data_IF_642670441494
#
_entry.id   IF_642670441494
#
_cell.length_a   1.000
_cell.length_b   1.000
_cell.length_c   1.000
_cell.angle_alpha   90.00
_cell.angle_beta   90.00
_cell.angle_gamma   90.00
#
_symmetry.space_group_name_H-M   'P 1'
#
loop_
_entity.id
_entity.type
_entity.pdbx_description
1 polymer ?
#
# COMPACT_ATOMS: atom_id res chain seq x y z
N UNK A 1 -30.83 26.62 3.87
CA UNK A 1 -30.11 25.91 2.74
C UNK A 1 -29.08 26.47 3.00
N UNK A 2 -27.49 25.60 3.01
CA UNK A 2 -26.45 26.11 2.54
C UNK A 2 -26.27 26.93 1.27
N UNK A 3 -25.33 28.16 1.34
CA UNK A 3 -25.65 28.94 0.44
C UNK A 3 -24.10 28.25 -0.68
N UNK A 4 -24.14 28.96 -1.99
CA UNK A 4 -23.19 28.02 -3.04
C UNK A 4 -22.12 28.90 -2.76
N UNK A 5 -21.44 29.81 -1.64
CA UNK A 5 -19.98 29.92 -0.72
C UNK A 5 -19.70 29.03 -0.12
N UNK A 6 -20.49 28.36 1.06
CA UNK A 6 -20.59 27.56 1.92
C UNK A 6 -20.23 26.23 0.94
N UNK A 7 -20.91 26.14 0.07
CA UNK A 7 -20.42 24.56 -0.89
C UNK A 7 -19.08 24.49 -1.35
N UNK A 8 -19.00 25.67 -2.22
CA UNK A 8 -17.49 25.98 -2.03
C UNK A 8 -16.28 25.45 -1.40
N UNK A 9 -16.63 26.60 -0.16
CA UNK A 9 -15.45 26.36 1.02
C UNK A 9 -15.34 25.03 1.39
N UNK A 10 -16.66 24.33 1.36
CA UNK A 10 -16.50 23.08 1.88
C UNK A 10 -16.20 21.74 1.55
N UNK A 11 -16.10 22.13 -0.25
CA UNK A 11 -15.55 21.22 -1.32
C UNK A 11 -13.79 21.81 -1.27
N UNK A 12 -13.77 23.12 -1.30
CA UNK A 12 -12.21 23.27 -1.45
C UNK A 12 -11.69 22.50 0.38
N UNK A 13 -11.81 22.61 1.13
CA UNK A 13 -11.41 21.69 2.24
C UNK A 13 -11.01 20.20 2.14
N UNK A 14 -12.36 19.88 2.01
CA UNK A 14 -12.69 18.30 1.19
C UNK A 14 -11.11 17.88 0.36
N UNK A 15 -10.53 18.66 -0.70
CA UNK A 15 -10.01 18.62 -1.42
C UNK A 15 -8.43 18.97 -0.88
N UNK A 16 -8.69 19.64 -0.12
CA UNK A 16 -7.06 20.00 0.64
C UNK A 16 -6.78 18.99 1.49
N UNK A 17 -7.77 18.44 2.75
CA UNK A 17 -7.60 17.12 3.48
C UNK A 17 -7.18 15.73 2.68
N UNK A 18 -7.71 15.67 1.19
CA UNK A 18 -7.40 14.36 0.22
C UNK A 18 -6.48 14.32 0.08
N UNK A 19 -5.74 15.67 -0.77
CA UNK A 19 -4.62 15.84 -0.91
C UNK A 19 -3.36 15.75 -0.23
N UNK A 20 -3.75 16.22 1.02
CA UNK A 20 -3.07 16.13 2.04
C UNK A 20 -2.84 14.61 2.57
N UNK A 21 -4.27 13.63 2.58
CA UNK A 21 -4.00 12.45 2.99
C UNK A 21 -3.28 11.38 1.80
N UNK A 22 -3.33 11.95 0.35
CA UNK A 22 -2.40 11.45 -0.76
C UNK A 22 -1.05 11.40 -0.51
N UNK A 23 -0.35 12.79 0.04
CA UNK A 23 0.68 13.07 -0.07
C UNK A 23 1.49 12.43 0.88
N UNK A 24 0.86 11.98 2.24
CA UNK A 24 1.53 11.25 3.34
C UNK A 24 1.21 9.55 3.18
N UNK A 25 0.36 9.35 2.28
CA UNK A 25 0.37 7.86 2.17
C UNK A 25 1.17 7.27 0.75
N UNK A 26 1.68 8.52 0.17
CA UNK A 26 2.62 8.10 -0.92
C UNK A 26 4.15 8.43 0.12
N UNK A 27 4.38 9.03 1.02
CA UNK A 27 5.62 9.20 1.63
C UNK A 27 5.57 8.37 2.48
N UNK A 28 4.43 7.15 2.99
CA UNK A 28 4.88 6.23 3.70
C UNK A 28 5.15 5.13 3.41
N UNK A 29 5.32 4.75 1.84
CA UNK A 29 5.65 3.60 0.85
C UNK A 29 6.64 3.33 1.60
N UNK A 30 7.43 1.76 1.58
CA UNK A 30 8.38 1.67 2.22
C UNK A 30 9.53 1.60 0.98
N UNK A 31 8.98 1.29 -0.64
CA UNK A 31 9.29 1.52 -1.83
C UNK A 31 8.78 2.07 -2.77
N UNK A 32 9.67 2.55 -3.95
CA UNK A 32 9.15 3.64 -4.84
C UNK A 32 7.32 2.47 -5.26
N UNK A 33 6.47 3.47 -5.33
CA UNK A 33 5.60 3.00 -6.32
C UNK A 33 5.17 1.97 -7.12
N UNK A 34 6.50 1.98 -8.23
CA UNK A 34 6.25 1.54 -9.35
C UNK A 34 6.77 0.21 -9.10
N UNK A 35 7.29 -0.14 -7.88
CA UNK A 35 8.16 -1.24 -7.20
C UNK A 35 6.76 -2.03 -6.34
N UNK A 36 5.87 -1.19 -5.73
CA UNK A 36 5.24 -2.16 -5.02
C UNK A 36 3.79 -2.43 -6.26
N UNK A 37 3.21 -2.34 -6.73
CA UNK A 37 2.61 -2.52 -8.28
C UNK A 37 3.48 -4.07 -8.22
N UNK A 38 4.59 -4.05 -8.91
CA UNK A 38 5.05 -5.07 -9.45
C UNK A 38 5.42 -6.57 -8.37
N UNK A 39 5.58 -5.50 -6.73
CA UNK A 39 5.76 -6.81 -5.82
C UNK A 39 4.20 -7.26 -5.86
N UNK A 40 2.91 -6.42 -5.12
CA UNK A 40 1.61 -7.32 -5.07
C UNK A 40 1.38 -8.39 -6.88
N UNK A 41 1.79 -7.77 -7.96
CA UNK A 41 1.68 -8.62 -8.73
C UNK A 41 2.57 -10.32 -8.89
N UNK A 42 3.78 -9.98 -8.15
CA UNK A 42 4.34 -11.14 -7.99
C UNK A 42 3.65 -12.28 -6.76
N UNK A 43 3.54 -11.32 -6.02
CA UNK A 43 2.79 -12.23 -4.73
C UNK A 43 1.34 -12.63 -4.83
N UNK A 44 0.34 -12.33 -5.94
CA UNK A 44 -0.58 -12.41 -6.38
C UNK A 44 -0.24 -13.98 -7.37
N UNK A 45 0.87 -14.07 -8.23
CA UNK A 45 1.34 -15.03 -9.21
C UNK A 45 1.61 -16.26 -7.96
N UNK A 46 2.48 -15.64 -7.09
CA UNK A 46 3.48 -17.16 -6.69
C UNK A 46 2.60 -17.45 -5.46
N UNK A 47 1.60 -16.85 -4.91
CA UNK A 47 -0.03 -17.57 -3.78
C UNK A 47 -0.15 -18.41 -4.99
N UNK A 48 -1.03 -17.97 -5.81
CA UNK A 48 -1.84 -18.74 -6.96
C UNK A 48 -0.86 -20.11 -7.64
N UNK A 49 0.17 -20.33 -7.39
CA UNK A 49 0.74 -21.55 -7.39
C UNK A 49 1.25 -21.88 -6.60
N UNK A 50 1.20 -21.75 -5.41
CA UNK A 50 2.21 -22.32 -4.26
C UNK A 50 1.50 -22.06 -3.14
N UNK A 51 0.14 -21.70 -2.94
CA UNK A 51 -0.50 -21.04 -1.63
C UNK A 51 0.53 -20.00 -0.34
N UNK A 52 -0.12 -19.91 0.55
CA UNK A 52 0.32 -19.00 1.60
C UNK A 52 0.90 -20.29 2.53
N UNK A 53 2.12 -19.74 3.49
CA UNK A 53 2.95 -20.18 4.36
C UNK A 53 2.75 -19.92 5.64
N UNK A 54 1.50 -18.81 5.67
CA UNK A 54 2.00 -17.67 6.86
C UNK A 54 2.93 -16.94 7.38
N UNK A 55 3.89 -16.80 6.47
CA UNK A 55 5.20 -16.32 6.20
C UNK A 55 5.68 -15.07 5.30
N UNK A 56 6.45 -14.39 5.40
CA UNK A 56 6.10 -13.24 4.52
C UNK A 56 7.63 -13.72 3.95
N UNK A 57 8.00 -14.86 3.07
CA UNK A 57 9.12 -15.65 2.54
C UNK A 57 9.16 -14.65 0.91
N UNK A 58 7.92 -14.73 -0.06
CA UNK A 58 8.18 -14.24 -0.73
C UNK A 58 8.64 -12.82 -0.52
N UNK A 59 7.53 -11.61 -0.14
CA UNK A 59 8.08 -10.65 0.42
C UNK A 59 9.28 -10.49 0.42
N UNK A 60 10.08 -11.02 1.35
CA UNK A 60 12.08 -10.88 1.58
C UNK A 60 12.46 -11.43 0.36
N UNK A 61 12.14 -12.37 -0.40
CA UNK A 61 12.33 -12.83 -1.71
C UNK A 61 12.56 -11.85 -3.00
N UNK A 62 11.42 -11.13 -2.90
CA UNK A 62 11.25 -10.01 -3.60
C UNK A 62 12.23 -8.73 -3.15
N UNK A 63 12.02 -8.75 -1.92
CA UNK A 63 13.40 -7.53 -1.69
C UNK A 63 14.37 -7.63 -1.87
N UNK A 64 14.87 -8.98 -2.05
CA UNK A 64 16.11 -9.11 -1.67
C UNK A 64 16.30 -9.08 -3.57
N UNK A 65 15.83 -9.50 -4.06
CA UNK A 65 16.02 -9.10 -5.71
C UNK A 65 15.89 -8.30 -6.58
N UNK A 66 15.18 -7.20 -5.63
CA UNK A 66 15.43 -5.77 -6.02
C UNK A 66 16.18 -5.11 -5.45
N UNK A 67 17.07 -5.52 -4.61
CA UNK A 67 17.93 -4.67 -3.79
C UNK A 67 17.47 -3.86 -2.69
N UNK A 68 16.34 -4.15 -2.04
CA UNK A 68 15.52 -2.96 -1.35
C UNK A 68 15.58 -3.67 0.48
N UNK A 69 15.47 -3.32 1.41
CA UNK A 69 15.32 -3.76 2.45
C UNK A 69 14.50 -4.32 3.23
N UNK A 70 14.57 -5.37 3.40
CA UNK A 70 12.88 -6.25 3.92
C UNK A 70 12.52 -5.64 5.36
N UNK A 71 13.27 -5.33 5.96
CA UNK A 71 12.86 -4.48 7.38
C UNK A 71 12.06 -3.58 7.47
N UNK A 72 12.16 -2.57 6.31
CA UNK A 72 10.98 -1.19 6.61
C UNK A 72 10.17 -1.92 5.66
N UNK A 73 10.04 -3.12 4.76
CA UNK A 73 8.90 -3.34 4.46
C UNK A 73 8.02 -4.04 5.02
N UNK A 74 8.78 -4.58 5.95
CA UNK A 74 7.90 -5.50 7.10
C UNK A 74 7.45 -4.92 7.98
N UNK A 75 8.23 -4.12 8.55
CA UNK A 75 7.75 -2.78 9.58
C UNK A 75 5.96 -2.11 8.94
N UNK A 76 6.37 -1.45 7.58
CA UNK A 76 5.31 -1.00 6.80
C UNK A 76 4.14 -1.75 6.50
N UNK A 77 4.54 -2.87 6.50
CA UNK A 77 3.42 -3.92 6.44
C UNK A 77 2.84 -4.19 7.27
N UNK A 78 3.37 -4.62 8.45
CA UNK A 78 2.52 -4.59 9.91
C UNK A 78 1.33 -3.78 10.37
N UNK A 79 1.61 -1.83 9.90
CA UNK A 79 1.36 -0.98 10.20
C UNK A 79 -0.10 -1.17 9.56
N UNK A 80 -0.43 -1.94 8.66
CA UNK A 80 -1.58 -2.25 8.03
C UNK A 80 -2.08 -3.43 7.48
N UNK A 81 -2.04 -4.31 8.52
CA UNK A 81 -2.48 -5.52 8.88
C UNK A 81 -1.71 -7.07 8.07
N UNK A 82 -0.19 -6.72 7.21
CA UNK A 82 0.12 -7.88 6.55
C UNK A 82 1.46 -8.68 7.74
N UNK A 83 0.51 -9.57 7.79
CA UNK A 83 1.67 -10.09 8.56
C UNK A 83 2.23 -11.79 7.97
N UNK A 84 1.57 -12.38 6.93
CA UNK A 84 1.93 -13.03 5.85
C UNK A 84 1.92 -12.26 4.53
N UNK A 85 2.39 -12.95 3.36
CA UNK A 85 2.13 -12.68 2.37
C UNK A 85 1.05 -12.57 1.42
N UNK A 86 -0.30 -13.63 2.01
CA UNK A 86 -1.52 -13.55 1.70
C UNK A 86 -2.21 -12.26 2.56
N UNK A 87 -1.96 -11.91 3.51
CA UNK A 87 -2.24 -10.54 4.35
C UNK A 87 -2.01 -9.11 3.53
N UNK A 88 -0.80 -8.99 2.97
CA UNK A 88 0.25 -8.04 1.83
C UNK A 88 -0.98 -7.70 0.89
N UNK A 89 -1.18 -8.73 0.05
CA UNK A 89 -2.69 -8.62 -0.79
C UNK A 89 -3.39 -8.56 -0.01
N UNK A 90 -4.58 -9.31 0.88
CA UNK A 90 -5.60 -8.88 1.25
C UNK A 90 -5.97 -7.57 1.98
N UNK A 91 -5.18 -7.04 3.02
CA UNK A 91 -5.06 -5.74 3.92
C UNK A 91 -4.65 -4.74 3.13
N UNK A 92 -3.81 -4.87 2.50
CA UNK A 92 -2.59 -3.84 2.12
C UNK A 92 -2.78 -3.69 0.40
N UNK A 93 -2.86 -4.43 -0.01
CA UNK A 93 -3.00 -4.10 -1.53
C UNK A 93 -4.37 -3.04 -1.83
N UNK A 94 -5.40 -3.62 -1.18
CA UNK A 94 -6.91 -2.74 -1.26
C UNK A 94 -6.50 -1.71 -0.76
N UNK A 95 -5.73 -0.97 -0.11
CA UNK A 95 -5.49 0.27 0.50
C UNK A 95 -4.65 1.34 -0.39
N UNK A 96 -4.02 0.46 -1.22
CA UNK A 96 -2.88 1.66 -2.06
C UNK A 96 -3.64 0.88 -3.49
N UNK A 97 -4.24 0.51 -4.23
CA UNK A 97 -4.49 0.24 -5.51
C UNK A 97 -4.88 1.65 -6.05
N UNK A 98 -5.37 2.37 -5.67
CA UNK A 98 -5.49 4.07 -6.07
C UNK A 98 -5.17 5.12 -5.56
N UNK A 99 -3.56 4.42 -5.28
CA UNK A 99 -2.20 5.62 -5.21
C UNK A 99 -1.98 5.95 -6.21
#
# INVERSE_FOLDING_TARGET
MPSQEDKQRRKALQNQLNEEAKASKLASLPMPKEKLAVYFDYLDQELTEHGCDDTLHLTKQFAEAEGLAFEPIKLWLSDYGGYCDCEALANVEEQFEHL
#
